data_IF_887838403155
#
_entry.id   IF_887838403155
#
_cell.length_a   1.000
_cell.length_b   1.000
_cell.length_c   1.000
_cell.angle_alpha   90.00
_cell.angle_beta   90.00
_cell.angle_gamma   90.00
#
_symmetry.space_group_name_H-M   'P 1'
#
loop_
_entity.id
_entity.type
_entity.pdbx_description
1 polymer ?
#
# COMPACT_ATOMS: atom_id res chain seq x y z
N UNK A 1 -13.50 2.33 18.23
CA UNK A 1 -12.95 1.49 17.61
C UNK A 1 -11.95 2.60 16.57
N UNK A 2 -10.67 2.65 17.00
CA UNK A 2 -10.04 4.25 16.68
C UNK A 2 -9.36 3.63 15.13
N UNK A 3 -9.19 3.90 13.97
CA UNK A 3 -9.06 3.42 12.71
C UNK A 3 -6.85 3.99 12.66
N UNK A 4 -6.85 3.28 13.78
CA UNK A 4 -5.37 3.95 14.45
C UNK A 4 -3.94 2.84 13.39
N UNK A 5 -4.22 2.39 12.41
CA UNK A 5 -3.40 1.84 11.75
C UNK A 5 -3.85 1.21 10.29
N UNK A 6 -4.46 1.80 9.95
CA UNK A 6 -4.85 1.58 8.08
C UNK A 6 -4.28 2.15 7.56
N UNK A 7 -3.70 1.43 6.54
CA UNK A 7 -2.52 1.69 5.53
C UNK A 7 -3.14 2.12 4.33
N UNK A 8 -3.02 2.79 3.61
CA UNK A 8 -3.88 2.82 2.13
C UNK A 8 -2.92 3.82 1.11
N UNK A 9 -3.03 2.82 0.10
CA UNK A 9 -2.13 3.46 -1.24
C UNK A 9 -2.83 4.23 -2.36
N UNK A 10 -2.98 5.07 -2.77
CA UNK A 10 -3.70 5.48 -3.84
C UNK A 10 -2.79 5.31 -5.22
N UNK A 11 -3.79 5.21 -6.04
CA UNK A 11 -3.01 5.01 -7.35
C UNK A 11 -3.26 6.07 -8.44
N UNK A 12 -2.29 6.55 -9.33
CA UNK A 12 -2.64 7.21 -10.13
C UNK A 12 -4.21 7.65 -10.94
N UNK A 13 -4.75 6.43 -11.04
CA UNK A 13 -5.75 6.32 -11.64
C UNK A 13 -7.31 6.56 -10.80
N UNK A 14 -6.91 7.15 -9.23
CA UNK A 14 -7.73 7.36 -7.98
C UNK A 14 -8.24 6.11 -7.50
N UNK A 15 -7.92 4.65 -7.62
CA UNK A 15 -8.11 3.61 -6.84
C UNK A 15 -7.50 3.46 -5.40
N UNK A 16 -8.01 2.93 -4.25
CA UNK A 16 -7.72 2.92 -3.12
C UNK A 16 -7.38 1.74 -2.64
N UNK A 17 -6.40 1.13 -2.45
CA UNK A 17 -6.10 -0.20 -1.58
C UNK A 17 -5.63 0.11 -0.44
N UNK A 18 -5.77 -0.81 0.61
CA UNK A 18 -5.65 -1.02 1.65
C UNK A 18 -4.18 -2.29 2.04
N UNK A 19 -3.32 -1.33 2.37
CA UNK A 19 -2.17 -2.02 2.69
C UNK A 19 -1.73 -3.32 3.97
N UNK A 20 -1.81 -4.40 3.64
CA UNK A 20 -1.68 -4.95 4.59
C UNK A 20 -0.08 -4.09 5.62
N UNK A 21 -0.44 -4.16 6.73
CA UNK A 21 0.28 -3.88 8.31
C UNK A 21 1.96 -4.44 8.04
N UNK A 22 1.61 -5.39 7.99
CA UNK A 22 2.86 -6.36 7.90
C UNK A 22 3.64 -5.81 6.78
N UNK A 23 3.50 -4.96 6.00
CA UNK A 23 4.39 -4.73 4.78
C UNK A 23 4.89 -3.49 5.49
N UNK A 24 3.83 -2.50 5.84
CA UNK A 24 4.28 -1.14 5.98
C UNK A 24 5.40 -0.98 7.30
N UNK A 25 5.59 -2.04 8.48
CA UNK A 25 6.45 -1.95 9.60
C UNK A 25 8.08 -2.44 9.45
N UNK A 26 8.21 -3.13 8.60
CA UNK A 26 9.49 -3.36 7.47
C UNK A 26 9.97 -2.86 6.47
N UNK A 27 9.17 -2.06 5.40
CA UNK A 27 9.59 -1.22 4.60
C UNK A 27 9.77 0.47 5.00
N UNK A 28 11.19 0.78 4.96
CA UNK A 28 11.44 2.31 5.21
C UNK A 28 10.99 3.00 3.71
N UNK A 29 9.64 3.38 3.34
CA UNK A 29 9.77 4.09 2.73
C UNK A 29 9.43 5.64 3.34
N UNK A 30 9.99 6.67 2.44
CA UNK A 30 10.02 7.78 2.98
C UNK A 30 8.99 8.60 1.92
N UNK A 31 8.48 9.27 2.35
CA UNK A 31 7.22 10.58 1.70
C UNK A 31 8.25 11.35 0.83
N UNK A 32 7.71 11.10 -0.96
CA UNK A 32 8.24 11.21 -1.71
C UNK A 32 8.73 9.70 -2.59
N UNK A 33 8.86 8.97 -2.00
CA UNK A 33 9.30 7.92 -2.41
C UNK A 33 8.27 6.94 -3.18
N UNK A 34 8.94 6.64 -4.65
CA UNK A 34 7.65 5.51 -5.19
C UNK A 34 7.32 4.09 -4.92
N UNK A 35 5.72 3.83 -4.70
CA UNK A 35 5.58 2.80 -4.71
C UNK A 35 5.16 1.29 -5.32
N UNK A 36 5.76 0.05 -5.64
CA UNK A 36 4.94 -0.74 -6.55
C UNK A 36 4.16 -1.61 -5.34
N UNK A 37 3.17 -1.93 -5.75
CA UNK A 37 1.86 -2.76 -4.94
C UNK A 37 1.36 -3.87 -5.67
N UNK A 38 1.13 -5.25 -5.33
CA UNK A 38 0.59 -6.00 -6.00
C UNK A 38 -0.99 -6.03 -5.67
N UNK A 39 -1.93 -5.75 -6.52
CA UNK A 39 -3.34 -5.79 -6.36
C UNK A 39 -3.83 -7.30 -6.43
N UNK A 40 -5.13 -7.93 -6.22
CA UNK A 40 -5.44 -9.57 -6.36
C UNK A 40 -5.96 -9.29 -7.87
N UNK A 41 -5.80 -9.97 -8.56
CA UNK A 41 -6.42 -10.10 -10.09
C UNK A 41 -8.02 -10.34 -9.96
N UNK A 42 -8.43 -11.04 -9.01
CA UNK A 42 -10.44 -10.57 -9.12
C UNK A 42 -11.08 -9.59 -7.94
N UNK A 43 -9.85 -8.49 -7.77
CA UNK A 43 -10.46 -7.79 -7.05
C UNK A 43 -11.29 -7.40 -6.17
N UNK A 44 -11.27 -8.76 -5.21
CA UNK A 44 -11.95 -9.54 -4.02
C UNK A 44 -11.11 -8.63 -2.92
N UNK A 45 -11.38 -7.17 -2.47
CA UNK A 45 -11.05 -7.72 -0.92
C UNK A 45 -10.72 -6.11 -0.95
N UNK A 46 -9.91 -5.18 -2.32
CA UNK A 46 -9.22 -3.90 -1.72
C UNK A 46 -8.25 -4.27 -0.78
N UNK A 47 -7.53 -5.07 -0.84
CA UNK A 47 -5.98 -5.23 -0.14
C UNK A 47 -5.18 -5.03 -0.92
N UNK A 48 -3.62 -4.90 -0.79
CA UNK A 48 -2.70 -4.62 -1.65
C UNK A 48 -1.31 -4.80 -0.58
N UNK A 49 -0.20 -5.41 -1.67
CA UNK A 49 0.63 -5.73 -0.24
C UNK A 49 1.86 -4.66 -1.29
N UNK A 50 3.20 -4.68 -0.65
CA UNK A 50 4.10 -3.67 -1.31
C UNK A 50 4.83 -4.82 -2.13
N UNK A 51 5.20 -4.39 -3.03
CA UNK A 51 6.38 -5.54 -3.81
C UNK A 51 7.43 -5.00 -3.94
N UNK A 52 7.51 -3.47 -3.98
CA UNK A 52 9.22 -2.98 -3.92
C UNK A 52 9.04 -1.05 -3.93
N UNK A 53 9.81 -0.76 -3.22
CA UNK A 53 9.81 1.03 -3.21
C UNK A 53 11.72 1.89 -3.88
N UNK A 54 10.61 2.09 -4.49
CA UNK A 54 11.59 2.97 -5.36
C UNK A 54 12.14 4.39 -4.63
N UNK A 55 13.51 4.36 -4.33
CA UNK A 55 14.30 6.02 -3.42
C UNK A 55 14.69 7.00 -4.28
N UNK A 56 13.84 7.73 -4.38
CA UNK A 56 14.60 8.91 -4.96
C UNK A 56 15.50 9.38 -4.90
#
# INVERSE_FOLDING_TARGET
>A
MTDENKFTAVTDDGKTYFLNQAAVTFFKGKPGDELFILINEKDKGGFAAIEAVIKK
#
